data_IF_258289133834
#
_entry.id   IF_258289133834
#
_cell.length_a   1.000
_cell.length_b   1.000
_cell.length_c   1.000
_cell.angle_alpha   90.00
_cell.angle_beta   90.00
_cell.angle_gamma   90.00
#
_symmetry.space_group_name_H-M   'P 1'
#
loop_
_entity.id
_entity.type
_entity.pdbx_description
1 polymer ?
#
# COMPACT_ATOMS: atom_id res chain seq x y z
N UNK A 1 -8.55 5.42 7.25
CA UNK A 1 -9.24 4.06 6.47
C UNK A 1 -10.16 3.07 7.58
N UNK A 2 -11.16 3.59 7.03
CA UNK A 2 -12.67 3.49 7.85
C UNK A 2 -13.68 2.05 7.92
N UNK A 3 -13.04 1.31 6.92
CA UNK A 3 -13.37 0.31 6.34
C UNK A 3 -12.91 -1.14 5.79
N UNK A 4 -12.58 -2.13 6.21
CA UNK A 4 -11.75 -2.90 5.99
C UNK A 4 -12.61 -3.41 4.25
N UNK A 5 -11.51 -3.49 3.23
CA UNK A 5 -11.54 -3.26 2.08
C UNK A 5 -11.09 -5.11 1.59
N UNK A 6 -12.47 -6.06 1.43
CA UNK A 6 -12.09 -7.45 0.91
C UNK A 6 -10.89 -7.92 -0.22
N UNK A 7 -10.90 -6.91 -1.03
CA UNK A 7 -9.54 -6.86 -2.04
C UNK A 7 -8.54 -6.39 -1.53
N UNK A 8 -8.28 -5.89 -1.02
CA UNK A 8 -7.01 -5.45 -0.33
C UNK A 8 -6.39 -6.85 0.81
N UNK A 9 -7.36 -7.58 1.51
CA UNK A 9 -7.37 -8.32 2.27
C UNK A 9 -6.85 -9.30 1.80
N UNK A 10 -7.28 -9.66 0.54
CA UNK A 10 -6.89 -11.00 -0.04
C UNK A 10 -5.77 -10.78 -0.91
N UNK A 11 -5.68 -9.52 -1.63
CA UNK A 11 -4.38 -9.58 -2.14
C UNK A 11 -3.33 -9.77 -1.02
N UNK A 12 -3.27 -8.93 0.36
CA UNK A 12 -2.08 -9.32 1.37
C UNK A 12 -1.97 -10.86 1.38
N UNK A 13 -2.98 -11.66 1.77
CA UNK A 13 -3.04 -12.37 2.18
C UNK A 13 -2.61 -13.74 0.78
N UNK A 14 -2.48 -13.16 -0.54
CA UNK A 14 -1.61 -13.93 -1.68
C UNK A 14 -0.19 -13.45 -1.62
N UNK A 15 0.12 -12.36 -1.05
CA UNK A 15 1.38 -12.12 -0.71
C UNK A 15 2.16 -12.64 0.40
N UNK A 16 1.06 -12.91 1.33
CA UNK A 16 1.77 -13.49 2.96
C UNK A 16 2.38 -15.11 2.01
N UNK A 17 1.70 -16.03 1.44
CA UNK A 17 1.84 -16.92 0.80
C UNK A 17 2.96 -16.70 -0.45
N UNK A 18 3.03 -16.37 -0.82
CA UNK A 18 4.34 -15.53 -1.20
C UNK A 18 5.80 -15.38 -0.95
N UNK A 19 5.45 -14.35 0.32
CA UNK A 19 6.88 -14.49 1.99
C UNK A 19 6.92 -15.81 2.02
N UNK A 20 5.78 -16.66 2.22
CA UNK A 20 6.17 -18.10 2.59
C UNK A 20 6.63 -19.06 1.40
N UNK A 21 6.80 -18.71 0.26
CA UNK A 21 7.45 -19.32 -1.38
C UNK A 21 8.64 -19.18 -1.02
N UNK A 22 9.04 -17.63 -0.63
CA UNK A 22 10.54 -16.98 -0.34
C UNK A 22 11.52 -17.99 0.36
N UNK A 23 10.46 -18.05 1.59
CA UNK A 23 11.24 -18.85 3.03
C UNK A 23 11.63 -20.34 2.38
N UNK A 24 10.17 -20.55 1.67
CA UNK A 24 10.75 -22.43 1.30
C UNK A 24 12.25 -22.51 0.61
N UNK A 25 12.08 -21.35 -0.89
CA UNK A 25 12.86 -21.52 -1.73
C UNK A 25 14.63 -21.31 -0.71
N UNK A 26 14.40 -20.44 0.24
CA UNK A 26 15.86 -20.43 0.76
C UNK A 26 16.11 -21.27 1.75
N UNK A 27 15.13 -22.22 2.18
CA UNK A 27 14.97 -24.01 3.14
C UNK A 27 15.86 -24.72 1.80
N UNK A 28 15.76 -24.87 1.08
CA UNK A 28 15.66 -25.91 -0.30
C UNK A 28 17.54 -25.48 -0.53
N UNK A 29 17.37 -24.09 -0.54
CA UNK A 29 19.01 -23.63 -1.46
C UNK A 29 18.97 -23.46 -2.48
N UNK A 30 17.87 -22.66 -3.19
CA UNK A 30 17.91 -22.45 -4.13
C UNK A 30 18.50 -20.79 -4.78
N UNK A 31 19.02 -21.00 -6.42
CA UNK A 31 19.91 -20.09 -6.73
C UNK A 31 19.49 -18.66 -6.35
N UNK A 32 20.45 -17.90 -5.98
CA UNK A 32 20.01 -16.53 -4.50
C UNK A 32 19.20 -15.48 -5.63
N UNK A 33 19.87 -15.79 -7.36
CA UNK A 33 19.10 -14.84 -8.37
C UNK A 33 17.47 -15.15 -7.87
N UNK A 34 17.15 -16.51 -8.25
CA UNK A 34 15.57 -16.97 -8.25
C UNK A 34 15.24 -16.37 -6.78
N UNK A 35 15.49 -16.23 -5.74
CA UNK A 35 14.84 -15.84 -4.37
C UNK A 35 14.89 -14.30 -4.68
N UNK A 36 15.85 -13.82 -5.48
CA UNK A 36 15.64 -12.51 -5.52
C UNK A 36 14.60 -11.40 -6.07
N UNK A 37 14.69 -12.54 -7.23
CA UNK A 37 13.72 -12.26 -8.23
C UNK A 37 11.81 -12.14 -7.47
N UNK A 38 11.75 -13.23 -6.55
CA UNK A 38 10.68 -13.65 -6.07
C UNK A 38 10.79 -12.63 -4.80
N UNK A 39 11.54 -11.80 -4.33
CA UNK A 39 11.74 -11.06 -3.25
C UNK A 39 10.98 -9.24 -3.92
N UNK A 40 11.72 -9.14 -5.34
CA UNK A 40 11.47 -8.10 -6.24
C UNK A 40 9.40 -8.74 -6.60
N UNK A 41 9.00 -9.33 -6.62
CA UNK A 41 7.56 -9.68 -6.98
C UNK A 41 6.67 -9.54 -6.01
N UNK A 42 7.42 -9.80 -4.85
CA UNK A 42 6.51 -9.44 -3.05
C UNK A 42 6.62 -7.60 -2.95
N UNK A 43 7.75 -7.31 -3.42
CA UNK A 43 8.20 -5.87 -3.01
C UNK A 43 7.08 -5.24 -3.80
N UNK A 44 7.02 -5.13 -5.23
CA UNK A 44 6.30 -4.57 -6.46
C UNK A 44 4.34 -4.91 -5.76
N UNK A 45 3.69 -6.29 -5.19
CA UNK A 45 2.74 -6.31 -4.43
C UNK A 45 2.10 -5.53 -3.60
N UNK A 46 3.45 -5.27 -2.33
CA UNK A 46 3.42 -4.47 -1.26
C UNK A 46 2.80 -3.18 -1.93
N UNK A 47 3.98 -2.78 -2.61
CA UNK A 47 3.86 -1.33 -3.55
C UNK A 47 2.54 -1.28 -3.75
N UNK A 48 1.84 -2.23 -4.73
CA UNK A 48 0.34 -2.03 -5.09
C UNK A 48 -1.08 -1.92 -4.32
N UNK A 49 -0.79 -2.62 -3.17
CA UNK A 49 -1.51 -2.10 -2.46
C UNK A 49 -1.20 -1.21 -1.14
N UNK A 50 -0.04 -0.31 -0.66
CA UNK A 50 -0.03 0.80 -0.42
C UNK A 50 -0.61 1.91 -1.50
N UNK A 51 -0.12 2.15 -2.76
CA UNK A 51 -1.28 2.80 -3.71
C UNK A 51 -2.36 3.09 -3.38
N UNK A 52 -2.78 1.93 -3.52
CA UNK A 52 -4.22 1.69 -3.30
C UNK A 52 -4.84 2.30 -1.93
N UNK A 53 -4.31 1.97 -0.85
CA UNK A 53 -4.69 2.76 0.87
C UNK A 53 -4.46 4.28 0.42
N UNK A 54 -3.75 4.60 -0.12
CA UNK A 54 -3.00 5.84 -0.32
C UNK A 54 -4.19 6.37 -1.32
N UNK A 55 -4.50 6.12 -1.66
CA UNK A 55 -5.85 6.64 -3.04
C UNK A 55 -7.10 6.50 -2.21
N UNK A 56 -7.27 5.70 -1.90
CA UNK A 56 -8.53 5.01 -0.63
C UNK A 56 -8.33 6.16 0.17
N UNK A 57 -7.77 6.59 1.16
CA UNK A 57 -7.03 7.90 2.28
C UNK A 57 -7.64 8.81 1.52
N UNK A 58 -7.07 9.29 -0.23
CA UNK A 58 -7.12 10.60 -0.47
C UNK A 58 -7.96 10.78 -1.15
N UNK A 59 -8.95 10.23 -1.63
CA UNK A 59 -10.34 10.02 -1.89
C UNK A 59 -11.46 10.34 -0.77
N UNK A 60 -11.74 9.64 0.37
CA UNK A 60 -12.12 9.85 1.78
C UNK A 60 -11.50 10.90 2.10
N UNK A 61 -10.76 11.62 2.34
CA UNK A 61 -10.05 12.87 3.42
C UNK A 61 -10.56 14.19 2.62
N UNK A 62 -10.43 13.80 0.47
CA UNK A 62 -10.64 15.33 -0.03
C UNK A 62 -12.81 14.98 -0.07
N UNK A 63 -13.03 14.12 0.33
CA UNK A 63 -14.67 13.98 0.19
C UNK A 63 -15.12 14.50 1.90
N UNK A 64 -14.58 14.18 2.76
CA UNK A 64 -14.67 14.94 4.02
C UNK A 64 -14.07 16.43 4.22
N UNK A 65 -13.13 17.06 3.37
CA UNK A 65 -13.27 18.18 3.47
C UNK A 65 -14.06 19.32 2.74
N UNK A 66 -14.33 18.91 1.59
CA UNK A 66 -15.62 19.11 1.02
C UNK A 66 -17.12 19.25 1.71
N UNK A 67 -17.35 18.06 2.17
CA UNK A 67 -18.42 18.15 2.79
C UNK A 67 -18.61 19.32 3.85
N UNK A 68 -17.19 19.56 4.48
CA UNK A 68 -17.06 20.01 5.91
C UNK A 68 -17.56 21.35 5.49
N UNK A 69 -17.30 21.86 4.00
CA UNK A 69 -16.59 23.28 3.89
C UNK A 69 -16.29 24.75 4.70
N UNK A 70 -15.38 23.58 5.33
CA UNK A 70 -14.55 24.80 6.38
C UNK A 70 -13.26 24.72 5.30
N UNK A 71 -12.86 26.24 5.04
CA UNK A 71 -11.60 26.68 4.23
C UNK A 71 -9.75 25.93 5.18
N UNK A 72 -10.21 26.39 6.26
CA UNK A 72 -9.20 25.72 7.44
C UNK A 72 -8.85 24.39 7.04
N UNK A 73 -9.99 23.76 7.03
CA UNK A 73 -9.80 21.97 7.37
C UNK A 73 -9.40 21.40 6.27
N UNK A 74 -9.98 22.51 5.07
CA UNK A 74 -9.64 22.22 3.46
C UNK A 74 -8.05 21.89 3.49
N UNK A 75 -7.59 23.59 3.97
CA UNK A 75 -6.28 23.34 3.60
C UNK A 75 -5.48 22.77 4.23
N UNK A 76 -6.00 22.15 5.73
CA UNK A 76 -4.97 21.43 6.63
C UNK A 76 -5.25 20.04 5.87
N UNK A 77 -5.92 19.39 5.19
CA UNK A 77 -6.43 18.22 4.59
C UNK A 77 -5.41 18.21 3.69
N UNK A 78 -5.24 19.07 2.76
CA UNK A 78 -4.40 19.39 1.46
C UNK A 78 -2.93 19.31 1.92
N UNK A 79 -2.59 19.95 2.67
CA UNK A 79 -1.24 19.79 3.24
C UNK A 79 -0.82 18.66 3.55
N UNK A 80 -1.48 17.85 4.41
CA UNK A 80 -1.73 16.07 5.28
C UNK A 80 -0.94 15.79 3.83
N UNK A 81 -2.47 15.37 2.48
CA UNK A 81 -1.93 14.91 1.54
C UNK A 81 -0.93 15.22 0.70
N UNK A 82 -0.39 16.42 0.64
CA UNK A 82 0.98 16.41 -0.33
C UNK A 82 2.04 15.86 0.75
N UNK A 83 2.19 16.21 1.83
CA UNK A 83 3.33 15.27 2.69
C UNK A 83 2.92 13.82 2.88
N UNK A 84 2.37 13.18 2.42
CA UNK A 84 1.96 11.74 2.29
C UNK A 84 2.28 11.57 1.28
N UNK A 85 2.11 12.00 0.04
CA UNK A 85 2.45 11.70 -1.46
C UNK A 85 3.87 11.85 -1.42
N UNK A 86 4.20 12.92 -0.92
CA UNK A 86 6.10 13.39 -0.87
C UNK A 86 6.98 11.74 -0.17
N UNK A 87 6.07 11.18 1.09
CA UNK A 87 6.59 9.90 1.54
C UNK A 87 6.75 8.83 1.04
N UNK A 88 5.61 8.55 0.14
CA UNK A 88 5.19 7.29 -1.23
C UNK A 88 5.40 7.50 -2.22
N UNK A 89 5.72 8.37 -2.87
CA UNK A 89 6.36 8.70 -4.17
C UNK A 89 7.67 7.94 -4.81
N UNK A 90 8.77 7.63 -3.21
CA UNK A 90 10.09 6.79 -3.87
C UNK A 90 9.47 5.79 -4.20
#
# INVERSE_FOLDING_TARGET
>A
MTKPDPKLLSRLSRIEGQVRGVARMIEEGRYCIEVLDQIQAVKAALKKVEEEILKGHADHCVAHAIESGDREDQRQKFNELVELLGRYAR
#
